data_IF_512795753552
#
_entry.id   IF_512795753552
#
_cell.length_a   1.000
_cell.length_b   1.000
_cell.length_c   1.000
_cell.angle_alpha   90.00
_cell.angle_beta   90.00
_cell.angle_gamma   90.00
#
_symmetry.space_group_name_H-M   'P 1'
#
loop_
_entity.id
_entity.type
_entity.pdbx_description
1 polymer ?
#
# COMPACT_ATOMS: atom_id res chain seq x y z
N UNK A 1 -9.72 -3.77 -34.51
CA UNK A 1 -8.84 -3.32 -33.90
C UNK A 1 -8.39 -2.59 -32.67
N UNK A 2 -7.79 -3.02 -31.69
CA UNK A 2 -7.66 -2.19 -30.37
C UNK A 2 -6.93 -1.03 -30.52
N UNK A 3 -8.06 0.15 -30.46
CA UNK A 3 -7.62 2.04 -30.02
C UNK A 3 -6.44 1.99 -29.69
N UNK A 4 -4.88 2.28 -30.32
CA UNK A 4 -4.03 2.86 -30.11
C UNK A 4 -4.06 4.32 -29.03
N UNK A 5 -4.46 4.18 -27.93
CA UNK A 5 -4.21 5.50 -26.99
C UNK A 5 -3.19 6.31 -26.71
N UNK A 6 -2.94 6.99 -26.19
CA UNK A 6 -2.06 7.77 -25.40
C UNK A 6 -2.85 8.12 -23.92
N UNK A 7 -2.48 7.25 -22.68
CA UNK A 7 -3.27 6.41 -21.55
C UNK A 7 -1.51 7.20 -20.58
N UNK A 8 -2.07 8.29 -19.82
CA UNK A 8 -1.18 9.01 -18.75
C UNK A 8 -2.16 7.88 -17.29
N UNK A 9 -1.34 7.73 -16.49
CA UNK A 9 -1.34 7.52 -14.91
C UNK A 9 -0.85 8.63 -14.01
N UNK A 10 -2.01 9.26 -12.96
CA UNK A 10 -1.12 10.53 -12.10
C UNK A 10 -1.56 9.05 -11.02
N UNK A 11 -0.29 9.01 -9.94
CA UNK A 11 -0.91 8.42 -8.29
C UNK A 11 0.17 8.02 -7.73
N UNK A 12 -0.09 7.42 -6.84
CA UNK A 12 1.33 7.22 -5.69
C UNK A 12 1.96 5.73 -6.44
N UNK A 13 2.43 5.23 -5.31
CA UNK A 13 2.90 3.79 -5.82
C UNK A 13 2.81 2.95 -6.52
N UNK A 14 1.26 3.00 -6.34
CA UNK A 14 0.48 2.02 -7.34
C UNK A 14 0.37 2.10 -9.02
N UNK A 15 0.84 2.92 -9.26
CA UNK A 15 0.78 4.02 -10.71
C UNK A 15 1.45 2.99 -11.71
N UNK A 16 2.51 2.49 -11.72
CA UNK A 16 3.40 1.87 -12.60
C UNK A 16 2.52 -0.07 -12.14
N UNK A 17 2.21 -0.15 -11.18
CA UNK A 17 1.49 -1.74 -11.29
C UNK A 17 -0.23 -1.59 -12.29
N UNK A 18 -0.68 -0.18 -12.14
CA UNK A 18 -2.02 0.08 -12.80
C UNK A 18 -1.21 0.28 -14.61
N UNK A 19 -0.50 0.84 -15.17
CA UNK A 19 0.50 0.83 -15.86
C UNK A 19 0.85 -0.29 -16.56
N UNK A 20 0.85 -1.63 -16.10
CA UNK A 20 1.26 -3.12 -16.47
C UNK A 20 0.04 -3.46 -16.76
N UNK A 21 -0.89 -3.27 -16.13
CA UNK A 21 -2.27 -3.67 -16.23
C UNK A 21 -2.76 -3.23 -16.93
N UNK A 22 -2.97 -2.22 -17.48
CA UNK A 22 -3.05 -1.24 -18.95
C UNK A 22 -2.45 -1.90 -20.31
N UNK A 23 -1.27 -2.15 -20.00
CA UNK A 23 -0.54 -2.32 -21.48
C UNK A 23 -0.49 -4.08 -21.42
N UNK A 24 -1.39 -4.84 -20.48
CA UNK A 24 -1.51 -6.04 -20.67
C UNK A 24 -3.58 -5.97 -21.42
N UNK A 25 -3.75 -4.88 -21.01
CA UNK A 25 -5.57 -5.01 -21.40
C UNK A 25 -5.41 -4.35 -22.95
N UNK A 26 -4.70 -3.29 -23.35
CA UNK A 26 -4.82 -2.36 -24.32
C UNK A 26 -3.29 -2.31 -24.88
N UNK A 27 -2.81 -3.31 -25.03
CA UNK A 27 -1.64 -3.68 -25.82
C UNK A 27 -1.08 -2.67 -27.12
N UNK A 28 -2.24 -2.42 -28.14
CA UNK A 28 -1.77 -1.64 -29.16
C UNK A 28 -1.32 0.23 -28.21
N UNK A 29 -1.55 0.40 -27.31
CA UNK A 29 -1.52 1.66 -26.22
C UNK A 29 -0.31 2.25 -26.02
N UNK A 30 0.17 3.39 -25.94
CA UNK A 30 1.09 3.93 -25.23
C UNK A 30 1.10 4.40 -24.30
N UNK A 31 1.36 4.35 -22.94
CA UNK A 31 1.20 4.01 -21.63
C UNK A 31 2.08 4.86 -20.59
N UNK A 32 2.11 5.42 -19.99
CA UNK A 32 3.02 6.25 -18.91
C UNK A 32 2.38 6.21 -17.49
N UNK A 33 3.02 6.57 -16.23
CA UNK A 33 2.72 6.43 -15.29
C UNK A 33 3.76 7.54 -14.43
N UNK A 34 3.05 8.59 -13.50
CA UNK A 34 3.83 9.50 -12.56
C UNK A 34 3.74 9.09 -11.54
N UNK A 35 4.63 8.93 -10.58
CA UNK A 35 4.52 8.53 -8.90
C UNK A 35 4.64 9.94 -8.72
N UNK A 36 3.64 10.66 -7.78
CA UNK A 36 3.12 11.94 -7.33
C UNK A 36 3.68 12.42 -6.24
N UNK A 37 4.95 12.99 -5.62
CA UNK A 37 5.18 13.31 -3.99
C UNK A 37 6.49 12.57 -4.20
N UNK A 38 7.08 11.55 -5.32
CA UNK A 38 8.19 11.10 -5.20
C UNK A 38 9.96 11.70 -5.55
N UNK A 39 10.78 11.65 -4.89
CA UNK A 39 11.93 12.28 -5.43
C UNK A 39 12.25 12.05 -6.28
N UNK A 40 12.81 12.79 -7.52
CA UNK A 40 12.59 14.78 -7.36
C UNK A 40 10.96 14.54 -7.23
N UNK A 41 10.47 15.49 -6.71
CA UNK A 41 9.11 16.33 -6.46
C UNK A 41 8.84 16.96 -7.50
N UNK A 42 8.24 16.09 -8.56
CA UNK A 42 7.73 17.19 -10.07
C UNK A 42 7.12 18.02 -9.43
N UNK A 43 6.57 19.86 -9.67
CA UNK A 43 5.53 20.13 -9.16
C UNK A 43 4.13 19.99 -10.48
N UNK A 44 2.91 20.03 -9.58
CA UNK A 44 1.80 19.81 -10.37
C UNK A 44 1.77 20.30 -11.92
N UNK A 45 2.37 21.58 -12.24
CA UNK A 45 2.56 21.94 -13.69
C UNK A 45 3.37 21.23 -14.19
N UNK A 46 4.67 20.93 -13.97
CA UNK A 46 5.26 19.89 -14.76
C UNK A 46 4.72 18.49 -15.27
N UNK A 47 3.70 18.01 -13.86
CA UNK A 47 2.96 16.58 -14.43
C UNK A 47 2.02 16.99 -15.53
N UNK A 48 1.02 18.22 -15.58
CA UNK A 48 0.57 18.78 -16.62
C UNK A 48 1.12 18.93 -17.69
N UNK A 49 2.14 18.91 -18.17
CA UNK A 49 2.86 19.15 -18.99
C UNK A 49 3.24 18.08 -19.96
N UNK A 50 3.82 16.78 -18.98
CA UNK A 50 3.84 15.60 -19.41
C UNK A 50 2.61 15.03 -19.55
N UNK A 51 1.42 14.97 -19.27
CA UNK A 51 0.24 14.69 -19.68
C UNK A 51 -0.52 14.76 -20.79
N UNK A 52 0.19 16.16 -21.12
CA UNK A 52 -0.38 17.23 -22.46
C UNK A 52 -0.38 16.11 -23.50
N UNK A 53 -1.94 16.27 -24.45
CA UNK A 53 -2.02 15.56 -25.14
C UNK A 53 -2.43 14.07 -25.06
N UNK A 54 -2.47 13.61 -24.30
CA UNK A 54 -3.15 12.27 -23.66
C UNK A 54 -4.67 12.02 -24.10
N UNK A 55 -5.11 10.97 -24.55
CA UNK A 55 -6.64 10.91 -25.01
C UNK A 55 -7.39 9.92 -24.08
N UNK A 56 -6.49 9.86 -22.77
CA UNK A 56 -6.91 9.53 -21.30
C UNK A 56 -5.95 9.50 -20.03
N UNK A 57 -6.76 10.02 -19.39
CA UNK A 57 -5.61 10.35 -18.17
C UNK A 57 -6.50 9.35 -17.04
N UNK A 58 -5.46 8.95 -16.39
CA UNK A 58 -6.41 7.84 -15.11
C UNK A 58 -5.64 9.00 -13.94
N UNK A 59 -6.62 9.37 -12.59
CA UNK A 59 -5.89 9.59 -11.51
C UNK A 59 -6.15 8.92 -10.26
N UNK A 60 -5.61 8.97 -9.75
CA UNK A 60 -5.42 7.81 -8.00
C UNK A 60 -5.57 9.13 -7.36
N UNK A 61 -5.48 10.53 -7.43
CA UNK A 61 -5.18 11.85 -6.88
C UNK A 61 -6.40 11.91 -5.73
N UNK A 62 -6.89 12.66 -5.07
CA UNK A 62 -7.52 12.81 -4.17
C UNK A 62 -7.25 14.29 -3.39
N UNK A 63 -8.70 15.25 -3.16
CA UNK A 63 -7.94 16.61 -2.96
C UNK A 63 -6.99 16.70 -1.15
N UNK A 64 -7.25 15.82 -0.77
CA UNK A 64 -6.64 15.54 0.40
C UNK A 64 -5.06 15.66 0.50
N UNK A 65 -5.10 15.20 -0.67
CA UNK A 65 -3.29 14.79 -0.92
C UNK A 65 -2.14 16.11 -1.46
N UNK A 66 -3.23 17.14 -1.46
CA UNK A 66 -2.40 18.89 -1.77
C UNK A 66 -2.11 18.75 -3.33
N UNK A 67 -2.28 18.39 -4.32
CA UNK A 67 -2.40 17.81 -5.25
C UNK A 67 -3.56 18.24 -6.09
N UNK A 68 -4.49 18.57 -6.06
CA UNK A 68 -6.00 18.72 -6.33
C UNK A 68 -6.28 19.18 -7.83
N UNK A 69 -5.20 20.02 -8.49
CA UNK A 69 -5.45 20.11 -9.71
C UNK A 69 -4.80 18.84 -10.72
N UNK A 70 -4.33 17.89 -9.58
CA UNK A 70 -4.43 16.57 -10.50
C UNK A 70 -5.54 15.45 -10.33
N UNK A 71 -6.64 15.83 -9.44
CA UNK A 71 -7.54 14.99 -9.27
C UNK A 71 -8.18 14.68 -10.94
N UNK A 72 -9.37 13.78 -10.72
CA UNK A 72 -9.88 13.50 -12.22
C UNK A 72 -10.69 14.55 -12.09
N UNK A 73 -11.31 14.99 -11.67
CA UNK A 73 -12.43 16.11 -11.67
C UNK A 73 -11.80 17.60 -11.72
N UNK A 74 -10.55 17.91 -11.71
CA UNK A 74 -9.86 19.11 -11.95
C UNK A 74 -9.63 18.51 -13.65
N UNK A 75 -8.99 17.74 -13.84
CA UNK A 75 -8.35 17.02 -15.13
C UNK A 75 -9.57 17.69 -15.63
N UNK A 76 -10.81 16.90 -15.54
CA UNK A 76 -11.72 17.23 -16.42
C UNK A 76 -12.15 18.46 -16.44
N UNK A 77 -12.61 19.28 -15.72
CA UNK A 77 -12.39 21.08 -15.88
C UNK A 77 -11.45 21.81 -16.65
N UNK A 78 -10.34 21.05 -16.95
CA UNK A 78 -9.17 21.30 -17.34
C UNK A 78 -9.44 20.82 -19.33
N UNK A 79 -10.17 20.27 -19.46
CA UNK A 79 -10.66 19.51 -20.63
C UNK A 79 -9.73 18.21 -20.97
N UNK A 80 -9.25 17.65 -19.82
CA UNK A 80 -8.65 16.22 -20.26
C UNK A 80 -9.91 15.42 -19.95
N UNK A 81 -9.62 14.15 -20.83
CA UNK A 81 -10.71 12.76 -20.12
C UNK A 81 -10.27 11.98 -19.24
N UNK A 82 -10.40 12.89 -18.02
CA UNK A 82 -9.71 12.00 -17.28
C UNK A 82 -11.11 11.01 -16.26
N UNK A 83 -10.54 9.99 -15.37
CA UNK A 83 -11.12 9.03 -15.12
C UNK A 83 -10.41 8.86 -13.63
N UNK A 84 -10.96 8.93 -12.52
CA UNK A 84 -11.24 8.43 -11.10
C UNK A 84 -11.12 6.67 -11.08
N UNK A 85 -9.65 6.34 -10.45
CA UNK A 85 -9.25 5.25 -10.28
C UNK A 85 -8.83 5.21 -8.52
N UNK A 86 -9.65 4.29 -7.46
CA UNK A 86 -9.12 4.52 -6.35
C UNK A 86 -7.92 3.86 -6.07
N UNK A 87 -6.98 4.49 -5.02
CA UNK A 87 -5.86 3.79 -4.30
C UNK A 87 -6.45 2.98 -3.18
N UNK A 88 -6.05 1.96 -3.92
CA UNK A 88 -6.54 0.74 -2.70
C UNK A 88 -5.21 0.31 -1.72
N UNK A 89 -6.18 0.78 -0.62
CA UNK A 89 -6.05 0.92 1.10
C UNK A 89 -6.18 -0.48 1.67
N UNK A 90 -5.85 -1.58 2.10
CA UNK A 90 -6.10 -2.84 3.21
C UNK A 90 -4.88 -2.76 4.28
N UNK A 91 -5.83 -2.10 5.30
CA UNK A 91 -4.78 -2.72 6.71
C UNK A 91 -4.71 -3.74 7.03
N UNK A 92 -6.26 -4.33 6.85
CA UNK A 92 -6.49 -5.75 7.32
C UNK A 92 -5.47 -7.13 7.79
N UNK A 93 -4.44 -7.13 7.02
CA UNK A 93 -3.23 -8.02 6.88
C UNK A 93 -2.60 -7.54 8.42
N UNK A 94 -2.23 -6.30 8.35
CA UNK A 94 -0.72 -5.45 8.77
C UNK A 94 -1.27 -4.23 9.82
N UNK A 95 -2.25 -4.84 11.09
CA UNK A 95 -2.54 -3.51 11.94
C UNK A 95 -1.89 -2.95 12.82
N UNK A 96 -0.36 -3.49 12.53
CA UNK A 96 0.70 -3.39 13.28
C UNK A 96 1.58 -2.47 12.64
N UNK A 97 1.46 -2.40 11.01
CA UNK A 97 2.03 -1.15 10.83
C UNK A 97 1.08 0.41 10.58
N UNK A 98 2.17 1.22 11.25
CA UNK A 98 2.49 2.79 10.90
C UNK A 98 3.22 3.74 10.22
N UNK A 99 2.67 4.95 10.00
CA UNK A 99 3.98 6.19 9.65
C UNK A 99 3.58 6.88 10.62
N UNK A 100 5.05 7.20 10.79
CA UNK A 100 5.62 8.19 11.98
C UNK A 100 6.06 9.44 11.41
N UNK A 101 4.77 10.63 11.41
CA UNK A 101 5.58 11.98 11.14
C UNK A 101 5.63 13.00 11.85
N UNK A 102 6.09 14.04 11.90
CA UNK A 102 5.72 14.88 12.76
C UNK A 102 6.61 16.25 11.88
N UNK A 103 6.88 17.55 12.26
CA UNK A 103 7.06 18.92 11.98
C UNK A 103 8.37 18.93 10.53
N UNK A 104 9.38 17.99 11.18
CA UNK A 104 9.97 17.42 9.57
C UNK A 104 9.82 16.56 8.95
N UNK A 105 8.44 16.01 8.59
CA UNK A 105 8.23 14.98 8.22
C UNK A 105 8.17 13.73 8.62
N UNK A 106 8.38 12.90 7.44
CA UNK A 106 7.43 11.63 7.12
C UNK A 106 9.42 10.98 7.64
N UNK A 107 9.28 9.71 9.45
CA UNK A 107 10.25 9.10 9.12
C UNK A 107 10.35 8.08 8.58
N UNK A 108 11.81 8.00 8.07
CA UNK A 108 11.89 6.72 7.30
C UNK A 108 12.44 5.98 7.74
N UNK A 109 12.08 4.81 8.25
CA UNK A 109 12.95 3.52 8.73
C UNK A 109 13.73 2.85 7.69
N UNK A 110 15.05 2.07 7.91
CA UNK A 110 15.83 0.99 7.51
C UNK A 110 15.92 0.73 5.95
N UNK A 111 14.18 0.17 6.38
CA UNK A 111 13.62 -0.80 5.19
C UNK A 111 12.41 -0.32 4.09
N UNK A 112 11.73 1.11 5.05
CA UNK A 112 10.83 1.65 4.01
C UNK A 112 9.98 2.43 5.21
N UNK A 113 9.24 3.49 4.67
CA UNK A 113 8.52 4.55 5.22
C UNK A 113 7.80 4.15 6.73
N UNK A 114 7.61 2.73 6.61
CA UNK A 114 6.45 1.46 7.79
C UNK A 114 7.34 1.31 8.85
N UNK A 115 6.57 1.35 9.65
CA UNK A 115 7.00 1.16 11.45
C UNK A 115 5.87 0.27 11.97
N UNK A 116 6.93 -0.26 12.67
CA UNK A 116 6.13 -1.38 13.70
C UNK A 116 5.13 -1.19 14.94
N UNK A 117 4.08 -0.68 15.79
CA UNK A 117 3.26 -0.06 16.25
C UNK A 117 4.00 -0.89 17.44
N UNK A 118 3.93 -2.11 17.61
CA UNK A 118 4.80 -2.96 18.70
C UNK A 118 6.35 -2.43 18.91
N UNK A 119 7.04 -2.36 17.94
CA UNK A 119 8.67 -1.79 18.12
C UNK A 119 8.65 -0.53 18.89
N UNK A 120 7.88 0.28 17.94
CA UNK A 120 8.34 1.78 18.72
C UNK A 120 7.91 1.94 19.74
N UNK A 121 6.52 1.48 20.23
CA UNK A 121 6.41 1.48 21.60
C UNK A 121 6.98 0.57 22.50
N UNK A 122 7.85 -0.50 22.16
CA UNK A 122 8.42 -1.04 23.26
C UNK A 122 9.59 -0.44 23.36
N UNK A 123 10.47 0.03 22.30
CA UNK A 123 11.60 0.88 22.06
C UNK A 123 11.29 2.13 23.36
N UNK A 124 10.03 3.01 23.37
CA UNK A 124 9.96 4.04 24.04
C UNK A 124 10.02 3.78 25.43
N UNK A 125 9.08 2.45 25.88
CA UNK A 125 9.80 2.00 27.11
C UNK A 125 11.02 1.34 27.86
N UNK A 126 12.13 1.45 26.73
CA UNK A 126 13.14 1.14 27.00
C UNK A 126 13.07 -0.73 26.88
N UNK A 127 12.71 -1.24 26.49
CA UNK A 127 12.77 -2.47 26.16
C UNK A 127 13.72 -2.86 25.59
N UNK A 128 14.12 -4.10 24.96
CA UNK A 128 15.72 -4.38 23.93
C UNK A 128 14.75 -5.29 22.75
N UNK A 129 15.47 -5.48 21.68
CA UNK A 129 14.76 -6.25 20.94
C UNK A 129 14.66 -7.81 21.25
N UNK A 130 15.31 -8.31 22.53
CA UNK A 130 14.57 -9.52 22.52
C UNK A 130 13.54 -9.76 23.66
N UNK A 131 13.60 -8.66 24.11
CA UNK A 131 12.24 -8.50 25.12
C UNK A 131 11.26 -8.22 24.26
N UNK A 132 11.21 -7.23 23.19
CA UNK A 132 10.28 -7.49 22.48
C UNK A 132 9.30 -8.36 21.48
N UNK A 133 10.28 -9.29 20.99
CA UNK A 133 9.60 -10.16 20.65
C UNK A 133 8.78 -11.10 20.81
N UNK A 134 8.81 -11.60 22.39
CA UNK A 134 8.00 -12.07 22.81
C UNK A 134 6.38 -10.98 22.67
N UNK A 135 6.13 -9.89 22.32
CA UNK A 135 5.52 -9.33 22.06
C UNK A 135 4.13 -9.63 21.22
N UNK A 136 4.64 -10.24 19.87
CA UNK A 136 3.98 -10.19 18.44
C UNK A 136 3.38 -11.79 18.79
N UNK A 137 2.42 -12.12 20.00
CA UNK A 137 1.29 -12.71 20.09
C UNK A 137 0.02 -12.54 19.95
N UNK A 138 -0.54 -13.01 20.26
CA UNK A 138 -2.54 -13.43 20.32
C UNK A 138 -3.23 -12.63 21.44
N UNK A 139 -2.35 -12.38 23.17
CA UNK A 139 -2.87 -11.58 23.81
C UNK A 139 -2.94 -10.06 23.87
N UNK A 140 -1.44 -9.98 23.13
CA UNK A 140 -1.27 -8.32 22.93
C UNK A 140 -1.63 -7.53 21.70
N UNK A 141 -1.93 -8.98 20.76
CA UNK A 141 -3.01 -8.34 19.11
C UNK A 141 -4.03 -8.51 19.58
N UNK A 142 -4.71 -9.19 20.85
CA UNK A 142 -6.44 -8.49 21.35
C UNK A 142 -6.40 -7.05 21.98
N UNK A 143 -5.53 -7.22 22.90
CA UNK A 143 -4.96 -5.84 23.49
C UNK A 143 -4.99 -4.28 22.34
N UNK A 144 -4.53 -4.58 21.71
CA UNK A 144 -4.16 -3.66 20.91
C UNK A 144 -5.22 -3.67 19.62
N UNK A 145 -6.38 -4.29 19.79
CA UNK A 145 -7.21 -4.51 18.80
C UNK A 145 -6.88 -4.86 17.31
N UNK A 146 -6.10 -5.42 17.00
CA UNK A 146 -5.39 -5.88 15.84
C UNK A 146 -6.72 -6.94 15.16
N UNK A 147 -7.06 -7.95 16.18
CA UNK A 147 -8.02 -8.75 14.98
C UNK A 147 -9.54 -8.08 14.40
N UNK A 148 -10.07 -6.85 15.67
CA UNK A 148 -10.49 -6.25 14.08
C UNK A 148 -10.46 -5.25 12.97
N UNK A 149 -9.28 -4.90 12.51
CA UNK A 149 -8.94 -4.13 11.59
C UNK A 149 -9.10 -4.83 10.32
N UNK A 150 -9.11 -6.42 9.97
CA UNK A 150 -9.44 -6.66 8.90
C UNK A 150 -10.97 -6.67 8.87
N UNK A 151 -12.07 -6.98 9.41
CA UNK A 151 -13.25 -6.70 8.72
C UNK A 151 -13.71 -5.14 9.06
N UNK A 152 -12.99 -4.51 9.55
CA UNK A 152 -12.92 -3.06 9.45
C UNK A 152 -12.25 -2.56 7.62
N UNK A 153 -10.98 -2.99 7.80
CA UNK A 153 -10.68 -2.78 6.52
C UNK A 153 -11.01 -3.42 5.07
N UNK A 154 -12.13 -4.27 5.38
CA UNK A 154 -13.32 -4.82 3.89
C UNK A 154 -14.13 -4.35 4.07
N UNK A 155 -15.16 -3.47 4.78
CA UNK A 155 -16.42 -2.64 4.81
C UNK A 155 -15.48 -1.46 4.06
N UNK A 156 -14.60 -1.07 4.73
CA UNK A 156 -14.31 -0.07 4.21
C UNK A 156 -13.94 0.47 3.04
N UNK A 157 -13.06 -0.99 2.15
CA UNK A 157 -13.02 -1.04 0.62
C UNK A 157 -14.20 -1.25 -0.06
N UNK A 158 -14.51 -2.28 0.47
CA UNK A 158 -15.95 -2.62 -0.25
C UNK A 158 -16.81 -1.20 -0.42
N UNK A 159 -17.50 -0.66 0.24
CA UNK A 159 -18.06 0.67 0.41
C UNK A 159 -17.45 1.43 -0.63
N UNK A 160 -15.63 1.97 -0.35
CA UNK A 160 -14.99 2.97 -1.42
C UNK A 160 -15.04 2.72 -2.67
N UNK A 161 -14.79 1.48 -2.95
CA UNK A 161 -14.91 0.73 -4.12
C UNK A 161 -16.41 0.86 -4.58
N UNK A 162 -17.45 0.73 -4.16
CA UNK A 162 -19.11 0.97 -4.60
C UNK A 162 -19.23 2.08 -4.56
N UNK A 163 -18.76 3.14 -3.89
CA UNK A 163 -18.96 4.90 -3.95
C UNK A 163 -17.88 5.08 -5.36
N UNK A 164 -17.13 4.54 -5.95
CA UNK A 164 -15.86 4.95 -7.09
C UNK A 164 -16.82 4.03 -8.25
N UNK A 165 -18.39 3.66 -8.12
CA UNK A 165 -18.59 2.67 -9.30
C UNK A 165 -18.20 1.58 -9.65
N UNK A 166 -16.97 1.22 -8.75
CA UNK A 166 -16.77 -0.53 -9.17
C UNK A 166 -17.46 -1.75 -8.86
N UNK A 167 -17.54 -2.91 -8.75
CA UNK A 167 -18.26 -3.38 -8.14
C UNK A 167 -16.98 -4.67 -7.11
N UNK A 168 -18.10 -4.24 -6.39
CA UNK A 168 -16.87 -4.43 -4.91
C UNK A 168 -17.47 -6.12 -4.74
N UNK A 169 -18.40 -6.41 -4.31
CA UNK A 169 -19.17 -7.84 -3.98
C UNK A 169 -17.98 -9.34 -4.37
N UNK A 170 -17.49 -9.36 -2.89
CA UNK A 170 -17.07 -10.84 -3.57
C UNK A 170 -15.56 -10.50 -3.67
N UNK A 171 -15.11 -8.80 -3.93
CA UNK A 171 -13.68 -9.14 -4.53
C UNK A 171 -12.45 -10.17 -3.51
N UNK A 172 -12.86 -9.31 -2.05
CA UNK A 172 -11.81 -9.80 -1.46
C UNK A 172 -11.63 -10.91 -1.26
N UNK A 173 -13.02 -11.73 -0.93
CA UNK A 173 -12.74 -13.19 -1.01
C UNK A 173 -12.44 -13.74 -2.12
N UNK A 174 -12.31 -13.23 -3.42
CA UNK A 174 -11.77 -13.83 -4.37
C UNK A 174 -10.24 -13.34 -4.78
N UNK A 175 -9.92 -12.60 -4.10
CA UNK A 175 -8.20 -12.21 -4.17
C UNK A 175 -7.71 -13.11 -3.16
N UNK A 176 -8.33 -12.82 -1.86
CA UNK A 176 -8.41 -14.27 -0.92
C UNK A 176 -8.11 -15.73 -1.34
N UNK A 177 -8.64 -16.34 -2.29
CA UNK A 177 -8.76 -17.29 -2.42
C UNK A 177 -7.99 -17.92 -3.62
N UNK A 178 -8.00 -16.86 -4.58
CA UNK A 178 -7.08 -16.71 -5.99
C UNK A 178 -5.69 -16.89 -5.74
N UNK A 179 -5.13 -15.79 -4.93
CA UNK A 179 -3.80 -15.46 -4.33
C UNK A 179 -3.55 -15.32 -2.90
N UNK A 180 -3.99 -15.56 -2.20
CA UNK A 180 -4.14 -15.46 -0.55
C UNK A 180 -4.32 -14.05 -0.01
N UNK A 181 -3.20 -13.90 0.84
CA UNK A 181 -3.05 -12.29 1.26
C UNK A 181 -2.52 -11.75 -0.12
N UNK A 182 -3.32 -10.62 -0.26
CA UNK A 182 -3.12 -9.68 -1.42
C UNK A 182 -2.83 -8.44 -1.34
N UNK A 183 -2.26 -8.45 -0.14
CA UNK A 183 -1.48 -7.03 0.18
C UNK A 183 0.01 -7.22 0.43
N UNK A 184 0.67 -6.63 0.04
CA UNK A 184 2.47 -6.73 0.71
C UNK A 184 2.88 -5.68 1.97
N UNK A 185 2.11 -4.42 1.91
CA UNK A 185 2.03 -3.65 3.07
C UNK A 185 0.57 -2.94 2.79
N UNK A 186 0.19 -2.04 3.96
CA UNK A 186 -1.55 -1.91 4.03
C UNK A 186 -2.01 -1.00 2.76
N UNK A 187 -0.60 -0.37 1.65
CA UNK A 187 -1.17 0.29 0.77
C UNK A 187 -0.46 -0.47 -0.52
N UNK A 188 0.21 -1.13 -0.69
CA UNK A 188 0.77 -2.10 -1.39
C UNK A 188 0.07 -3.49 -1.94
N UNK A 189 -0.88 -3.12 -2.86
CA UNK A 189 -1.53 -4.51 -3.23
C UNK A 189 -0.98 -5.42 -4.30
N UNK A 190 -1.31 -6.27 -4.30
CA UNK A 190 -0.44 -7.63 -5.10
C UNK A 190 -1.42 -7.09 -6.77
N UNK A 191 -0.10 -7.40 -7.86
CA UNK A 191 -0.98 -6.68 -8.95
C UNK A 191 -2.08 -7.17 -9.56
N UNK A 192 -2.87 -8.34 -9.00
CA UNK A 192 -4.24 -8.74 -9.35
C UNK A 192 -4.75 -7.80 -8.74
N UNK A 193 -5.04 -7.42 -7.72
CA UNK A 193 -5.63 -6.25 -7.81
C UNK A 193 -6.12 -4.87 -8.83
N UNK A 194 -4.65 -4.37 -8.50
CA UNK A 194 -4.88 -3.22 -9.93
C UNK A 194 -5.63 -4.08 -10.84
N UNK A 195 -5.08 -5.08 -11.71
CA UNK A 195 -5.55 -5.42 -13.00
C UNK A 195 -6.87 -5.82 -12.87
N UNK A 196 -7.89 -6.28 -11.47
CA UNK A 196 -8.70 -5.82 -11.74
C UNK A 196 -9.45 -4.46 -11.56
N UNK A 197 -8.75 -3.63 -11.13
CA UNK A 197 -9.48 -2.60 -11.43
C UNK A 197 -9.23 -1.41 -12.65
N UNK A 198 -8.09 -2.05 -13.22
CA UNK A 198 -8.05 -1.40 -14.62
C UNK A 198 -8.93 -2.00 -15.25
N UNK A 199 -9.47 -3.53 -15.39
CA UNK A 199 -10.34 -4.34 -16.27
C UNK A 199 -11.99 -3.55 -15.65
N UNK A 200 -12.27 -3.71 -14.59
CA UNK A 200 -13.68 -2.46 -14.74
C UNK A 200 -13.71 -1.00 -14.90
N UNK A 201 -12.75 -0.63 -14.69
CA UNK A 201 -13.14 0.72 -15.41
C UNK A 201 -12.93 1.11 -16.87
N UNK A 202 -11.97 0.06 -17.79
CA UNK A 202 -11.69 -0.01 -19.06
C UNK A 202 -12.94 -0.83 -19.85
N UNK A 203 -13.75 -1.80 -18.68
CA UNK A 203 -14.97 -1.70 -19.07
C UNK A 203 -16.07 -0.99 -19.54
N UNK A 204 -16.38 -0.55 -18.33
CA UNK A 204 -16.79 0.76 -17.97
C UNK A 204 -16.68 1.74 -19.01
N UNK A 205 -15.55 2.32 -19.33
CA UNK A 205 -15.23 3.16 -20.79
C UNK A 205 -15.61 2.86 -22.09
N UNK A 206 -16.23 1.19 -22.00
CA UNK A 206 -16.11 0.51 -23.54
C UNK A 206 -15.22 0.47 -24.73
N UNK A 207 -13.61 0.97 -23.74
CA UNK A 207 -12.33 -0.03 -24.22
C UNK A 207 -12.26 -1.52 -24.34
N UNK A 208 -12.88 -2.09 -23.71
CA UNK A 208 -12.74 -3.12 -23.46
C UNK A 208 -14.36 -3.96 -23.24
N UNK A 209 -14.53 -5.31 -24.00
CA UNK A 209 -15.99 -6.06 -23.72
C UNK A 209 -15.76 -6.18 -21.93
N UNK A 210 -17.37 -6.34 -21.48
CA UNK A 210 -17.22 -6.49 -19.75
C UNK A 210 -16.65 -7.79 -19.66
N UNK A 211 -16.99 -9.05 -20.65
CA UNK A 211 -16.50 -10.24 -20.41
C UNK A 211 -15.13 -10.87 -20.70
N UNK A 212 -14.19 -9.31 -21.23
CA UNK A 212 -12.38 -9.47 -20.97
C UNK A 212 -12.08 -10.18 -19.72
N UNK A 213 -11.36 -11.29 -19.60
CA UNK A 213 -11.00 -11.41 -17.93
C UNK A 213 -9.85 -10.22 -17.68
N UNK A 214 -10.07 -10.51 -16.43
CA UNK A 214 -9.09 -10.02 -15.43
C UNK A 214 -7.54 -10.73 -16.34
N UNK A 215 -6.31 -9.61 -16.75
CA UNK A 215 -5.28 -9.82 -17.43
C UNK A 215 -4.48 -10.83 -16.50
N UNK A 216 -3.51 -11.73 -16.31
CA UNK A 216 -2.07 -11.69 -15.88
C UNK A 216 -1.06 -11.30 -16.20
N UNK A 217 -0.69 -10.50 -14.93
CA UNK A 217 0.68 -9.40 -15.08
C UNK A 217 1.67 -10.13 -14.80
N UNK A 218 2.70 -9.51 -15.58
CA UNK A 218 3.99 -10.70 -15.57
C UNK A 218 4.59 -9.71 -14.11
N UNK A 219 4.93 -8.13 -14.51
CA UNK A 219 5.67 -7.44 -13.53
C UNK A 219 4.57 -6.73 -12.40
N UNK A 220 4.96 -7.41 -11.09
CA UNK A 220 4.71 -6.78 -9.92
C UNK A 220 5.50 -5.75 -9.35
N UNK A 221 5.92 -4.57 -9.19
CA UNK A 221 6.38 -3.83 -8.81
C UNK A 221 6.13 -3.53 -7.07
N UNK A 222 5.22 -3.55 -6.63
CA UNK A 222 5.12 -3.41 -5.56
C UNK A 222 5.70 -4.80 -4.50
N UNK A 223 5.12 -6.14 -5.56
CA UNK A 223 5.81 -7.11 -4.64
C UNK A 223 7.01 -7.19 -4.54
N UNK A 224 7.96 -6.44 -5.54
CA UNK A 224 9.43 -5.85 -5.34
C UNK A 224 10.02 -4.80 -4.21
N UNK A 225 9.18 -4.19 -3.76
CA UNK A 225 9.24 -3.50 -2.45
C UNK A 225 9.59 -4.11 -1.59
N UNK A 226 9.22 -3.31 0.03
CA UNK A 226 9.43 -4.16 1.05
C UNK A 226 7.70 -5.06 1.31
N UNK A 227 7.92 -6.00 1.92
CA UNK A 227 6.88 -7.13 2.53
C UNK A 227 6.85 -7.62 4.02
N UNK A 228 5.74 -6.90 4.15
CA UNK A 228 5.26 -6.82 5.72
C UNK A 228 4.09 -8.69 5.67
N UNK A 229 4.79 -9.13 6.99
CA UNK A 229 4.17 -10.41 6.80
C UNK A 229 2.88 -10.74 7.80
N UNK A 230 2.04 -11.33 7.45
CA UNK A 230 0.66 -11.85 8.10
C UNK A 230 1.42 -12.20 9.34
N UNK A 231 1.21 -11.82 10.51
CA UNK A 231 1.58 -12.50 11.73
C UNK A 231 0.87 -14.11 12.16
N UNK A 232 1.67 -14.85 12.85
CA UNK A 232 1.12 -16.25 13.10
C UNK A 232 -0.41 -16.21 13.77
N UNK A 233 -0.46 -15.37 14.91
CA UNK A 233 -1.62 -15.41 15.61
C UNK A 233 -3.02 -14.36 15.01
N UNK A 234 -2.27 -13.38 13.85
CA UNK A 234 -3.83 -12.77 12.89
C UNK A 234 -3.96 -13.68 11.82
N UNK A 235 -2.84 -14.54 11.11
CA UNK A 235 -2.81 -15.85 9.99
C UNK A 235 -3.67 -16.76 10.91
N UNK A 236 -3.85 -17.29 11.80
CA UNK A 236 -4.72 -18.07 12.00
C UNK A 236 -5.99 -18.13 12.18
N UNK A 237 -6.43 -16.76 12.28
CA UNK A 237 -8.12 -16.16 12.71
C UNK A 237 -8.55 -15.74 11.60
N UNK A 238 -7.22 -15.41 10.62
CA UNK A 238 -7.98 -15.06 9.02
C UNK A 238 -8.33 -16.45 7.97
N UNK A 239 -7.57 -17.19 8.56
CA UNK A 239 -7.29 -18.53 7.73
C UNK A 239 -6.48 -18.40 6.48
N UNK A 240 -5.14 -17.69 6.61
CA UNK A 240 -4.44 -17.52 5.71
C UNK A 240 -2.80 -18.10 6.39
N UNK A 241 -1.76 -18.07 5.30
CA UNK A 241 -0.57 -18.52 6.02
C UNK A 241 0.04 -17.70 6.44
N UNK A 242 0.79 -18.04 7.60
CA UNK A 242 1.11 -16.86 8.74
C UNK A 242 2.67 -16.57 8.27
N UNK A 243 3.53 -15.84 8.64
CA UNK A 243 5.13 -15.79 8.99
C UNK A 243 5.39 -14.51 10.17
N UNK A 244 6.92 -14.69 10.43
CA UNK A 244 7.53 -13.95 10.93
C UNK A 244 8.64 -13.22 10.38
N UNK A 245 8.65 -13.41 9.16
CA UNK A 245 9.70 -12.97 7.88
C UNK A 245 9.07 -12.22 7.03
N UNK A 246 10.04 -11.12 7.14
CA UNK A 246 9.83 -10.15 6.26
C UNK A 246 10.44 -9.93 5.00
N UNK A 247 10.44 -9.61 3.97
CA UNK A 247 11.12 -9.32 2.39
C UNK A 247 11.37 -8.18 2.32
N UNK A 248 12.99 -7.59 2.30
CA UNK A 248 13.50 -6.47 1.85
C UNK A 248 13.06 -5.89 0.76
N UNK A 249 13.03 -4.79 0.10
CA UNK A 249 13.20 -4.11 -1.36
C UNK A 249 13.93 -4.82 -2.03
N UNK A 250 13.88 -5.54 -3.23
CA UNK A 250 14.68 -6.48 -4.24
C UNK A 250 15.68 -5.27 -4.70
N UNK A 251 15.81 -3.78 -4.69
CA UNK A 251 16.53 -2.94 -4.92
C UNK A 251 17.99 -3.07 -3.84
N UNK A 252 17.74 -3.36 -2.69
CA UNK A 252 18.33 -3.36 -1.12
C UNK A 252 19.36 -4.48 -1.34
N UNK A 253 18.94 -5.75 -2.04
CA UNK A 253 19.67 -6.51 -1.91
C UNK A 253 20.46 -6.90 -3.48
N UNK A 254 21.49 -7.88 -3.19
CA UNK A 254 22.10 -8.43 -4.25
C UNK A 254 20.82 -9.56 -5.01
N UNK A 255 21.46 -9.62 -6.34
CA UNK A 255 20.39 -11.25 -6.95
C UNK A 255 20.57 -12.46 -6.05
N UNK A 256 21.50 -12.60 -5.78
CA UNK A 256 22.22 -13.95 -5.02
C UNK A 256 21.96 -13.54 -3.56
N UNK A 257 21.36 -12.84 -2.81
CA UNK A 257 21.12 -12.95 -1.37
C UNK A 257 19.88 -12.81 -1.64
N UNK A 258 19.06 -13.40 0.07
CA UNK A 258 17.78 -13.65 0.55
C UNK A 258 17.05 -12.10 0.67
N UNK A 259 15.95 -11.93 0.12
CA UNK A 259 15.29 -10.81 0.39
C UNK A 259 15.27 -10.47 1.85
N UNK A 260 14.76 -11.92 2.71
CA UNK A 260 14.18 -12.50 3.87
C UNK A 260 14.72 -12.07 5.19
N UNK A 261 14.24 -11.16 6.26
CA UNK A 261 14.42 -11.16 7.21
C UNK A 261 13.50 -11.36 7.81
N UNK A 262 14.04 -12.03 9.32
CA UNK A 262 13.25 -11.95 10.43
C UNK A 262 12.50 -11.26 11.52
N UNK A 263 11.63 -11.17 11.84
CA UNK A 263 10.86 -10.50 12.74
C UNK A 263 12.26 -9.86 14.06
N UNK A 264 13.09 -10.77 14.77
CA UNK A 264 14.09 -10.56 15.29
C UNK A 264 15.21 -9.64 14.75
N UNK A 265 15.92 -10.01 13.83
CA UNK A 265 16.29 -8.75 12.71
C UNK A 265 15.85 -7.82 11.99
N UNK A 266 14.36 -7.42 12.25
CA UNK A 266 14.24 -6.43 11.34
C UNK A 266 13.65 -5.46 13.33
N UNK A 267 13.90 -5.73 14.19
CA UNK A 267 13.43 -5.33 15.37
C UNK A 267 14.97 -5.02 15.78
N UNK A 268 16.24 -5.42 15.42
CA UNK A 268 17.45 -5.15 15.96
C UNK A 268 17.88 -3.89 14.66
N UNK A 269 17.63 -3.56 13.56
CA UNK A 269 17.54 -3.20 12.53
C UNK A 269 16.48 -1.34 12.87
N UNK A 270 15.43 -1.65 13.52
CA UNK A 270 14.54 -0.65 14.03
C UNK A 270 14.74 0.04 15.31
N UNK A 271 14.99 -1.05 16.59
CA UNK A 271 15.86 -0.04 17.48
C UNK A 271 17.33 0.69 17.30
N UNK A 272 18.17 -0.23 16.64
CA UNK A 272 19.40 0.41 16.43
C UNK A 272 19.34 1.82 15.70
N UNK A 273 18.00 2.15 14.56
CA UNK A 273 17.59 3.47 13.93
C UNK A 273 16.85 4.29 14.94
N UNK A 274 16.18 3.85 16.00
CA UNK A 274 15.06 4.81 16.78
C UNK A 274 16.21 5.18 17.90
N UNK A 275 17.44 4.34 18.07
CA UNK A 275 18.27 4.94 18.77
C UNK A 275 19.18 6.46 18.26
N UNK A 276 19.14 6.40 17.20
CA UNK A 276 19.50 7.54 16.15
C UNK A 276 19.12 8.78 16.31
N UNK A 277 17.44 8.93 16.86
CA UNK A 277 16.92 9.64 16.66
C UNK A 277 16.33 10.67 17.61
N UNK A 278 15.93 11.89 17.76
CA UNK A 278 15.86 12.60 18.77
C UNK A 278 14.36 11.56 19.50
N UNK A 279 13.85 11.61 20.81
CA UNK A 279 12.75 11.11 21.08
C UNK A 279 11.35 11.48 20.80
N UNK A 280 11.39 12.82 20.29
CA UNK A 280 10.12 13.69 20.48
C UNK A 280 9.60 12.73 18.53
N UNK A 281 10.73 12.61 17.31
CA UNK A 281 10.70 12.09 16.50
C UNK A 281 10.12 10.80 16.25
N UNK A 282 9.98 9.93 17.12
CA UNK A 282 9.11 8.62 17.41
C UNK A 282 7.87 8.62 18.18
N UNK A 283 7.84 9.74 19.17
CA UNK A 283 6.26 9.71 20.05
C UNK A 283 5.68 11.17 19.47
N UNK A 284 4.35 9.66 18.20
CA UNK A 284 3.10 10.38 18.46
C UNK A 284 1.84 9.48 18.42
N UNK A 285 0.60 10.77 18.80
CA UNK A 285 -0.38 10.12 19.45
C UNK A 285 -0.62 8.38 19.09
N UNK A 286 -0.58 8.31 17.69
CA UNK A 286 -0.83 6.70 17.75
C UNK A 286 -0.02 5.77 18.19
N UNK A 287 1.16 6.21 18.35
CA UNK A 287 2.21 5.35 18.89
C UNK A 287 1.63 5.22 20.81
N UNK A 288 1.67 6.36 20.71
CA UNK A 288 1.32 6.51 22.65
C UNK A 288 0.22 5.87 23.64
N UNK A 289 -0.98 5.86 22.42
CA UNK A 289 -1.85 4.58 22.85
C UNK A 289 -1.39 3.61 22.96
N UNK A 290 -0.93 3.13 22.04
CA UNK A 290 0.01 1.50 22.13
C UNK A 290 0.83 1.21 23.29
N UNK A 291 1.98 2.59 23.09
CA UNK A 291 2.53 2.07 24.40
C UNK A 291 2.14 2.22 25.94
N UNK A 292 0.64 2.74 25.84
CA UNK A 292 0.09 2.91 27.50
C UNK A 292 -0.45 1.26 27.57
N UNK A 293 -0.96 0.92 26.43
CA UNK A 293 -1.46 -0.23 26.19
C UNK A 293 -0.39 -1.37 27.09
N UNK A 294 0.80 -1.09 25.95
CA UNK A 294 2.13 -2.24 26.62
C UNK A 294 2.34 -1.64 27.80
N UNK A 295 2.16 -0.81 28.33
CA UNK A 295 2.84 -0.81 29.88
C UNK A 295 2.05 -1.43 30.60
N UNK A 296 0.54 -1.18 30.54
CA UNK A 296 0.08 -1.85 31.11
C UNK A 296 -0.01 -3.14 31.32
N UNK A 297 0.36 -4.38 30.56
CA UNK A 297 0.27 -5.72 29.90
C UNK A 297 1.66 -5.89 30.59
N UNK A 298 2.59 -4.81 30.91
CA UNK A 298 4.22 -5.45 31.56
C UNK A 298 3.78 -5.88 32.88
N UNK A 299 3.08 -4.93 33.71
CA UNK A 299 3.15 -4.10 35.26
C UNK A 299 4.60 -2.96 35.27
#
# INVERSE_FOLDING_TARGET
>A
MTPCLKISIVGGCQSDGLREATLALLPGSHVQSWHVGVSPIDPPDVILDKIAGSDLVLSQIQPEQGYDVLTAEMLTTKGYQAHFVPTFIFPGFHPDLIYIADEEGLVNAVHCAFHSRIAVAAFLLGLTPQKTLPLYNAVVFNELGFFSTFPAARAAVEQGLSEAGFQSDGLVDGWLRDIGPFMYMANHPHIRVLATLCQQLYARLGLIAHTTPVPSVKTDHLGNSFTWPVYPALAKRLGVPGSNDFQRPAWLVKRWESRKISLAAYLRDLFTFYATLPRHRVESDAVMDVRTKLASLLG
#
